data_IF_950997636264
#
_entry.id   IF_950997636264
#
_cell.length_a   1.000
_cell.length_b   1.000
_cell.length_c   1.000
_cell.angle_alpha   90.00
_cell.angle_beta   90.00
_cell.angle_gamma   90.00
#
_symmetry.space_group_name_H-M   'P 1'
#
loop_
_entity.id
_entity.type
_entity.pdbx_description
1 polymer ?
#
# COMPACT_ATOMS: atom_id res chain seq x y z
N UNK A 1 41.50 -17.95 40.21
CA UNK A 1 40.11 -18.41 40.57
C UNK A 1 39.54 -18.00 39.19
N UNK A 2 39.21 -18.70 38.09
CA UNK A 2 38.30 -18.37 36.86
C UNK A 2 36.94 -19.02 36.81
N UNK A 3 36.26 -18.20 36.48
CA UNK A 3 34.50 -18.88 36.21
C UNK A 3 34.07 -18.18 34.72
N UNK A 4 34.37 -19.76 34.49
CA UNK A 4 33.29 -19.53 32.78
C UNK A 4 32.14 -20.04 33.50
N UNK A 5 31.36 -19.16 32.48
CA UNK A 5 29.72 -19.31 32.19
C UNK A 5 29.64 -19.31 30.64
N UNK A 6 28.47 -20.20 30.31
CA UNK A 6 28.11 -20.70 28.82
C UNK A 6 26.86 -20.35 28.75
N UNK A 7 26.29 -19.15 27.47
CA UNK A 7 25.06 -19.16 26.71
C UNK A 7 24.94 -19.66 25.66
N UNK A 8 24.02 -20.23 26.28
CA UNK A 8 23.16 -21.16 24.64
C UNK A 8 22.46 -19.89 24.09
N UNK A 9 22.86 -19.39 22.47
CA UNK A 9 22.18 -18.82 21.87
C UNK A 9 21.53 -18.83 20.16
N UNK A 10 21.30 -20.70 20.85
CA UNK A 10 20.65 -21.07 19.54
C UNK A 10 18.73 -20.93 18.88
N UNK A 11 18.53 -20.72 20.33
CA UNK A 11 17.31 -19.95 20.63
C UNK A 11 16.94 -18.55 19.38
N UNK A 12 18.15 -17.61 19.80
CA UNK A 12 18.54 -16.24 19.16
C UNK A 12 18.56 -16.62 17.34
N UNK A 13 19.57 -17.05 17.16
CA UNK A 13 19.62 -17.69 16.07
C UNK A 13 18.88 -17.86 14.86
N UNK A 14 17.90 -19.22 15.21
CA UNK A 14 16.88 -19.59 15.08
C UNK A 14 15.73 -18.10 14.58
N UNK A 15 15.70 -17.93 15.59
CA UNK A 15 15.00 -16.35 15.57
C UNK A 15 15.64 -15.17 14.10
N UNK A 16 16.66 -15.05 14.28
CA UNK A 16 16.93 -13.60 13.34
C UNK A 16 17.14 -14.92 11.81
N UNK A 17 17.22 -15.99 12.09
CA UNK A 17 16.81 -16.20 10.54
C UNK A 17 15.76 -16.63 9.61
N UNK A 18 14.87 -16.54 10.39
CA UNK A 18 13.03 -16.73 10.31
C UNK A 18 12.86 -15.05 10.10
N UNK A 19 13.32 -14.03 10.53
CA UNK A 19 12.93 -13.12 10.63
C UNK A 19 12.79 -12.33 9.54
N UNK A 20 13.66 -12.57 8.21
CA UNK A 20 13.74 -11.50 6.99
C UNK A 20 12.15 -11.98 6.52
N UNK A 21 11.63 -13.38 6.86
CA UNK A 21 10.39 -13.95 6.18
C UNK A 21 9.17 -13.68 6.59
N UNK A 22 9.85 -13.99 8.00
CA UNK A 22 8.24 -13.08 8.87
C UNK A 22 7.74 -11.43 8.54
N UNK A 23 9.72 -10.91 8.56
CA UNK A 23 8.72 -9.15 8.04
C UNK A 23 8.86 -9.13 6.81
N UNK A 24 9.17 -9.77 5.13
CA UNK A 24 8.72 -10.20 4.30
C UNK A 24 6.72 -9.97 4.51
N UNK A 25 6.61 -11.08 4.49
CA UNK A 25 5.10 -11.37 5.09
C UNK A 25 4.29 -10.39 6.11
N UNK A 26 4.81 -9.06 6.86
CA UNK A 26 4.13 -8.47 7.44
C UNK A 26 3.82 -7.26 6.66
N UNK A 27 4.97 -6.57 5.92
CA UNK A 27 5.05 -5.91 4.74
C UNK A 27 4.22 -6.07 3.93
N UNK A 28 4.07 -7.42 3.28
CA UNK A 28 3.25 -7.67 2.12
C UNK A 28 1.85 -7.37 2.52
N UNK A 29 1.53 -7.71 3.53
CA UNK A 29 -0.02 -7.64 4.22
C UNK A 29 -0.36 -6.04 4.46
N UNK A 30 0.94 -5.23 5.30
CA UNK A 30 0.46 -3.72 5.37
C UNK A 30 0.10 -3.30 4.22
N UNK A 31 1.06 -3.72 2.79
CA UNK A 31 0.77 -2.98 1.47
C UNK A 31 -0.09 -3.19 1.14
N UNK A 32 -0.86 -4.79 1.32
CA UNK A 32 -2.23 -4.53 0.85
C UNK A 32 -3.38 -3.68 1.30
N UNK A 33 -3.42 -3.91 2.83
CA UNK A 33 -4.16 -3.05 3.43
C UNK A 33 -3.90 -1.35 2.93
N UNK A 34 -2.89 -1.15 2.89
CA UNK A 34 -2.69 0.22 2.76
C UNK A 34 -3.47 0.60 0.85
N UNK A 35 -3.14 -0.50 -0.14
CA UNK A 35 -3.88 -0.31 -1.36
C UNK A 35 -5.49 -0.05 -1.36
N UNK A 36 -5.93 -1.10 -0.41
CA UNK A 36 -7.36 -1.34 -0.63
C UNK A 36 -7.70 0.14 -0.07
N UNK A 37 -7.02 0.55 1.29
CA UNK A 37 -7.81 1.79 1.93
C UNK A 37 -7.37 2.76 0.55
N UNK A 38 -5.98 2.89 -0.15
CA UNK A 38 -5.88 3.71 -1.18
C UNK A 38 -7.07 3.78 -2.39
N UNK A 39 -7.83 2.87 -2.52
CA UNK A 39 -8.98 2.68 -3.13
C UNK A 39 -9.81 3.50 -3.38
N UNK A 40 -10.45 3.06 -1.41
CA UNK A 40 -11.39 3.86 -1.19
C UNK A 40 -11.17 5.31 -0.98
N UNK A 41 -10.32 5.78 -0.43
CA UNK A 41 -9.86 7.50 -0.47
C UNK A 41 -10.04 7.65 -1.81
N UNK A 42 -9.53 7.13 -3.01
CA UNK A 42 -8.99 7.81 -4.01
C UNK A 42 -10.74 7.84 -4.88
N UNK A 43 -11.85 6.71 -4.63
CA UNK A 43 -13.64 7.20 -4.99
C UNK A 43 -13.57 8.36 -4.31
N UNK A 44 -13.90 8.20 -2.82
CA UNK A 44 -13.98 9.57 -2.01
C UNK A 44 -13.76 10.92 -2.70
N UNK A 45 -12.41 10.78 -3.20
CA UNK A 45 -11.87 12.22 -3.64
C UNK A 45 -12.03 12.38 -4.78
N UNK A 46 -12.58 11.28 -6.09
CA UNK A 46 -12.53 11.26 -7.47
C UNK A 46 -13.67 11.65 -8.12
N UNK A 47 -14.09 12.57 -8.96
CA UNK A 47 -15.06 13.24 -9.63
C UNK A 47 -16.16 12.10 -9.77
N UNK A 48 -17.74 12.58 -9.18
CA UNK A 48 -18.70 11.89 -9.27
C UNK A 48 -19.66 11.97 -10.42
N UNK A 49 -19.14 12.59 -11.39
CA UNK A 49 -19.79 13.07 -12.63
C UNK A 49 -20.56 11.69 -13.27
N UNK A 50 -20.38 10.85 -13.51
CA UNK A 50 -20.98 9.69 -13.52
C UNK A 50 -21.00 8.24 -13.06
N UNK A 51 -20.38 8.71 -12.05
CA UNK A 51 -19.76 7.57 -10.77
C UNK A 51 -18.93 6.14 -11.57
N UNK A 52 -18.66 6.27 -13.43
CA UNK A 52 -17.60 5.62 -13.91
C UNK A 52 -16.44 5.78 -13.70
N UNK A 53 -15.30 6.42 -13.23
CA UNK A 53 -14.45 7.25 -12.68
C UNK A 53 -14.18 6.37 -11.38
N UNK A 54 -14.83 6.46 -10.40
CA UNK A 54 -14.95 6.04 -9.13
C UNK A 54 -14.93 4.30 -9.12
N UNK A 55 -16.07 3.62 -10.21
CA UNK A 55 -15.99 2.17 -10.27
C UNK A 55 -15.00 1.59 -11.26
N UNK A 56 -14.17 2.45 -12.03
CA UNK A 56 -12.36 2.44 -12.52
C UNK A 56 -11.69 2.12 -11.28
N UNK A 57 -11.20 2.70 -10.37
CA UNK A 57 -10.63 2.77 -9.54
C UNK A 57 -10.21 1.15 -9.18
N UNK A 58 -9.25 0.51 -9.37
CA UNK A 58 -8.90 -1.05 -8.70
C UNK A 58 -7.58 -0.87 -8.34
N UNK A 59 -7.15 -1.33 -7.26
CA UNK A 59 -6.03 -2.75 -6.61
C UNK A 59 -5.13 -3.45 -7.73
N UNK A 60 -4.41 -3.39 -8.32
CA UNK A 60 -3.87 -4.27 -8.80
C UNK A 60 -2.79 -5.52 -8.67
N UNK A 61 -2.61 -5.19 -6.76
CA UNK A 61 -2.05 -5.97 -6.02
C UNK A 61 -0.61 -5.91 -5.80
N UNK A 62 0.01 -6.50 -5.22
CA UNK A 62 1.31 -6.36 -4.26
C UNK A 62 2.02 -7.26 -5.16
N UNK A 63 3.38 -6.55 -6.05
CA UNK A 63 3.84 -7.34 -6.51
C UNK A 63 5.50 -7.68 -6.05
N UNK A 64 6.40 -8.55 -6.48
CA UNK A 64 7.74 -8.42 -5.86
C UNK A 64 7.85 -9.76 -4.91
N UNK A 65 9.75 -9.74 -4.59
CA UNK A 65 10.23 -10.90 -3.96
C UNK A 65 10.87 -10.19 -2.88
N UNK A 66 10.48 -11.24 -1.04
CA UNK A 66 11.17 -10.59 -0.31
C UNK A 66 11.13 -9.23 0.24
N UNK A 67 11.89 -8.47 0.41
CA UNK A 67 11.37 -6.66 1.23
C UNK A 67 11.31 -5.79 0.06
N UNK A 68 11.25 -6.35 -1.41
CA UNK A 68 11.28 -5.27 -2.95
C UNK A 68 9.90 -5.84 -3.03
N UNK A 69 8.74 -5.14 -2.62
CA UNK A 69 7.43 -5.62 -2.74
C UNK A 69 7.03 -4.18 -3.12
N UNK A 70 5.85 -4.13 -4.18
CA UNK A 70 5.78 -2.84 -5.37
C UNK A 70 3.99 -2.89 -4.91
N UNK A 71 3.32 -2.16 -4.70
CA UNK A 71 1.55 -2.17 -4.61
C UNK A 71 1.76 -1.38 -5.41
N UNK A 72 0.11 -1.58 -6.69
CA UNK A 72 -0.14 -1.21 -8.12
C UNK A 72 -1.24 -0.96 -7.90
N UNK A 73 -1.66 0.58 -8.40
CA UNK A 73 -2.82 1.02 -7.68
C UNK A 73 -2.97 1.51 -9.92
N UNK A 74 -4.61 1.43 -10.12
CA UNK A 74 -5.15 2.18 -11.20
C UNK A 74 -6.74 2.03 -11.87
N UNK A 75 -6.58 3.49 -12.35
CA UNK A 75 -8.13 3.97 -12.77
C UNK A 75 -7.95 3.80 -14.22
N UNK A 76 -9.03 3.29 -14.77
CA UNK A 76 -9.79 2.71 -16.04
C UNK A 76 -11.02 3.18 -16.03
N UNK A 77 -11.38 4.60 -16.90
CA UNK A 77 -12.62 5.13 -17.08
C UNK A 77 -13.20 5.09 -18.75
N UNK A 78 -13.31 3.85 -19.31
CA UNK A 78 -13.63 4.20 -21.22
C UNK A 78 -14.78 4.73 -21.18
N UNK A 79 -15.37 5.34 -21.70
CA UNK A 79 -16.91 5.83 -22.89
C UNK A 79 -16.88 6.05 -24.23
N UNK A 80 -17.24 5.38 -25.23
CA UNK A 80 -16.77 5.67 -26.41
C UNK A 80 -15.52 5.73 -26.78
N UNK A 81 -14.64 4.94 -26.39
CA UNK A 81 -13.11 4.51 -26.57
C UNK A 81 -12.22 6.19 -26.22
N UNK A 82 -12.80 6.95 -25.29
CA UNK A 82 -12.13 8.07 -24.75
C UNK A 82 -11.90 7.59 -22.90
N UNK A 83 -10.51 7.66 -22.95
CA UNK A 83 -10.28 7.36 -21.50
C UNK A 83 -10.10 8.67 -20.35
N UNK A 84 -11.68 8.73 -20.03
CA UNK A 84 -11.84 9.64 -19.38
C UNK A 84 -11.24 9.96 -17.42
N UNK A 85 -10.03 9.21 -17.27
CA UNK A 85 -9.95 8.69 -16.25
C UNK A 85 -8.24 9.29 -16.55
N UNK A 86 -7.87 9.00 -17.38
CA UNK A 86 -6.33 9.44 -17.98
C UNK A 86 -6.35 11.27 -18.48
N UNK A 87 -7.76 11.71 -18.95
CA UNK A 87 -8.16 12.79 -19.18
C UNK A 87 -8.28 13.61 -18.04
N UNK A 88 -8.98 13.52 -17.14
CA UNK A 88 -8.74 14.31 -15.70
C UNK A 88 -7.36 14.12 -14.85
N UNK A 89 -7.19 13.41 -14.60
CA UNK A 89 -5.61 13.19 -13.89
C UNK A 89 -4.56 13.84 -14.88
N UNK A 90 -4.40 13.72 -16.01
CA UNK A 90 -3.14 14.05 -16.45
C UNK A 90 -3.67 15.82 -17.43
N UNK A 91 -4.41 15.72 -18.35
CA UNK A 91 -4.64 16.91 -18.55
C UNK A 91 -5.54 18.11 -17.85
N UNK A 92 -5.30 17.82 -16.49
CA UNK A 92 -6.21 18.63 -15.54
C UNK A 92 -7.77 18.95 -16.03
N UNK A 93 -8.21 18.49 -17.12
CA UNK A 93 -9.52 18.59 -17.89
C UNK A 93 -10.75 18.53 -17.33
N UNK A 94 -11.72 19.79 -18.16
CA UNK A 94 -13.18 19.92 -17.05
C UNK A 94 -13.11 21.22 -16.23
N UNK A 95 -11.72 22.16 -16.22
CA UNK A 95 -11.64 23.58 -15.50
C UNK A 95 -12.11 23.71 -14.26
N UNK A 96 -12.66 24.55 -13.78
CA UNK A 96 -13.02 24.62 -12.48
C UNK A 96 -14.16 23.93 -12.11
N UNK A 97 -14.99 23.51 -13.06
CA UNK A 97 -16.33 22.41 -13.07
C UNK A 97 -16.32 21.72 -12.80
N UNK A 98 -15.59 20.68 -12.40
CA UNK A 98 -15.07 18.93 -12.60
C UNK A 98 -15.45 19.47 -10.85
N UNK A 99 -16.20 18.82 -10.00
CA UNK A 99 -16.87 18.44 -8.70
C UNK A 99 -15.32 16.78 -8.24
N UNK A 100 -15.01 17.74 -7.16
CA UNK A 100 -13.93 16.62 -7.33
C UNK A 100 -12.23 16.80 -7.31
N UNK A 101 -11.59 16.03 -6.57
CA UNK A 101 -9.93 16.52 -6.96
C UNK A 101 -9.53 15.28 -8.07
N UNK A 102 -8.75 16.25 -8.99
CA UNK A 102 -8.47 15.84 -10.84
C UNK A 102 -7.57 14.72 -10.47
N UNK A 103 -6.43 14.81 -9.35
CA UNK A 103 -5.00 13.94 -9.44
C UNK A 103 -5.96 13.28 -7.77
N UNK A 104 -6.87 12.49 -7.82
CA UNK A 104 -7.29 11.45 -6.95
C UNK A 104 -6.44 10.52 -6.64
N UNK A 105 -5.98 10.05 -6.99
CA UNK A 105 -4.98 9.20 -6.98
C UNK A 105 -3.64 9.52 -6.35
N UNK A 106 -2.46 10.52 -6.86
CA UNK A 106 -1.65 11.05 -6.11
C UNK A 106 -1.91 11.63 -4.83
N UNK A 107 -2.80 12.39 -4.86
CA UNK A 107 -3.42 13.25 -3.95
C UNK A 107 -4.07 12.30 -2.84
N UNK A 108 -4.52 11.32 -2.77
CA UNK A 108 -5.21 10.48 -1.88
C UNK A 108 -3.43 9.89 -1.48
N UNK A 109 -2.45 9.86 -2.24
CA UNK A 109 -1.24 8.81 -2.15
C UNK A 109 -0.40 9.78 -1.28
N UNK A 110 -0.24 11.00 -1.62
CA UNK A 110 0.05 11.82 -1.10
C UNK A 110 -0.67 12.23 1.13
N UNK A 111 -1.88 12.29 0.91
CA UNK A 111 -2.27 12.59 1.75
C UNK A 111 -2.25 11.49 3.21
N UNK A 112 -2.41 10.39 2.36
CA UNK A 112 -2.21 8.78 3.29
C UNK A 112 -1.03 8.39 3.36
N UNK A 113 0.13 8.63 3.09
CA UNK A 113 1.39 8.07 2.84
C UNK A 113 1.75 7.96 4.25
N UNK A 114 2.00 8.72 5.16
CA UNK A 114 2.52 8.56 6.40
C UNK A 114 1.37 7.43 7.65
N UNK A 115 0.18 7.50 7.10
CA UNK A 115 -0.69 6.53 7.56
C UNK A 115 -0.06 4.77 6.86
N UNK A 116 0.09 4.73 6.05
CA UNK A 116 -0.31 3.76 5.41
C UNK A 116 1.75 2.99 5.23
N UNK A 117 2.86 3.69 5.76
CA UNK A 117 3.79 3.39 6.24
C UNK A 117 4.06 3.27 7.77
N UNK A 118 2.83 3.49 8.59
CA UNK A 118 2.90 2.98 9.79
C UNK A 118 2.00 1.67 9.64
N UNK A 119 1.05 1.16 8.82
CA UNK A 119 0.37 0.14 9.00
C UNK A 119 1.22 -1.09 8.53
N UNK A 120 2.13 -1.03 7.70
CA UNK A 120 3.59 -1.85 7.09
C UNK A 120 4.22 -1.92 8.02
N UNK A 121 4.88 -0.69 8.97
CA UNK A 121 5.37 -1.35 10.08
C UNK A 121 5.16 -2.12 10.90
N UNK A 122 3.63 -1.84 11.53
CA UNK A 122 2.96 -2.45 12.40
C UNK A 122 2.28 -3.81 12.16
N UNK A 123 2.08 -4.10 10.57
CA UNK A 123 2.48 -5.19 10.39
C UNK A 123 3.42 -6.23 10.31
N UNK A 124 4.89 -5.56 10.02
CA UNK A 124 6.33 -6.23 10.08
C UNK A 124 6.59 -6.74 11.73
N UNK A 125 5.60 -5.53 12.83
CA UNK A 125 5.98 -5.42 14.51
C UNK A 125 5.42 -7.04 14.67
N UNK A 126 3.83 -6.82 14.19
CA UNK A 126 3.37 -7.80 14.68
C UNK A 126 3.15 -9.09 14.32
N UNK A 127 4.12 -9.45 12.89
CA UNK A 127 4.29 -10.86 12.33
C UNK A 127 5.95 -11.04 13.32
N UNK A 128 6.54 -10.25 13.15
CA UNK A 128 8.17 -10.58 14.26
C UNK A 128 7.80 -11.05 15.63
N UNK A 129 6.39 -10.37 16.35
CA UNK A 129 6.10 -10.88 17.77
C UNK A 129 5.63 -12.23 17.51
N UNK A 130 4.80 -12.28 16.38
CA UNK A 130 4.32 -13.91 16.11
C UNK A 130 5.36 -15.01 15.97
N UNK A 131 6.45 -14.54 15.53
CA UNK A 131 7.81 -15.42 15.37
C UNK A 131 8.62 -15.37 16.85
N UNK A 132 8.14 -14.44 18.12
CA UNK A 132 8.85 -14.92 19.22
C UNK A 132 9.77 -13.89 19.54
N UNK A 133 9.63 -12.61 19.07
CA UNK A 133 10.15 -11.37 19.27
C UNK A 133 10.02 -10.82 19.85
#
# INVERSE_FOLDING_TARGET
>A
MARDFEINTSGLEALIQRSPQAASKGAKRGLHDSLDDWVVRSKDIAPLDKGTLRRGIKSEGVHGNGMRLVGEISSVAKERNFNYAYYIHEMNAGGKNVGGEKKYLDKSGEDNKDKWMRWVEEEIRNELQREGW
#
